data_IF_568232810166
#
_entry.id   IF_568232810166
#
_cell.length_a   1.000
_cell.length_b   1.000
_cell.length_c   1.000
_cell.angle_alpha   90.00
_cell.angle_beta   90.00
_cell.angle_gamma   90.00
#
_symmetry.space_group_name_H-M   'P 1'
#
loop_
_entity.id
_entity.type
_entity.pdbx_description
1 polymer ?
#
# COMPACT_ATOMS: atom_id res chain seq x y z
N UNK A 1 -48.37 8.63 -16.44
CA UNK A 1 -46.99 8.26 -16.87
C UNK A 1 -46.68 6.85 -16.04
N UNK A 2 -46.22 5.79 -16.37
CA UNK A 2 -46.11 4.35 -16.19
C UNK A 2 -44.75 4.58 -15.56
N UNK A 3 -44.39 4.15 -13.75
CA UNK A 3 -43.15 3.99 -13.28
C UNK A 3 -42.39 2.99 -14.16
N UNK A 4 -41.34 3.27 -15.02
CA UNK A 4 -40.69 1.80 -15.01
C UNK A 4 -40.68 1.19 -14.19
N UNK A 5 -40.44 0.02 -13.45
CA UNK A 5 -39.61 -0.59 -12.69
C UNK A 5 -38.23 -0.70 -12.54
N UNK A 6 -37.78 -0.26 -11.47
CA UNK A 6 -36.45 0.04 -11.43
C UNK A 6 -36.30 -1.32 -10.17
N UNK A 7 -35.19 -2.39 -10.91
CA UNK A 7 -34.57 -3.36 -10.44
C UNK A 7 -33.19 -3.42 -10.01
N UNK A 8 -32.82 -4.01 -9.08
CA UNK A 8 -31.68 -3.88 -8.42
C UNK A 8 -31.13 -5.88 -8.01
N UNK A 9 -29.87 -6.22 -8.10
CA UNK A 9 -29.93 -7.24 -8.00
C UNK A 9 -28.25 -7.42 -8.02
N UNK A 10 -27.79 -8.48 -6.91
CA UNK A 10 -26.11 -8.62 -6.89
C UNK A 10 -25.86 -10.25 -7.35
N UNK A 11 -25.49 -10.70 -8.05
CA UNK A 11 -24.61 -11.61 -8.57
C UNK A 11 -23.12 -11.94 -8.58
N UNK A 12 -23.09 -13.19 -7.98
CA UNK A 12 -21.79 -13.39 -8.03
C UNK A 12 -21.33 -14.24 -9.03
N UNK A 13 -20.06 -14.45 -9.84
CA UNK A 13 -19.54 -14.11 -11.06
C UNK A 13 -18.17 -15.10 -10.93
N UNK A 14 -17.73 -15.77 -11.98
CA UNK A 14 -16.41 -16.25 -11.53
C UNK A 14 -15.60 -15.73 -12.25
N UNK A 15 -14.40 -15.65 -12.47
CA UNK A 15 -13.65 -15.24 -13.70
C UNK A 15 -13.48 -16.23 -15.17
N UNK A 16 -13.53 -15.76 -15.85
CA UNK A 16 -13.79 -15.93 -17.11
C UNK A 16 -15.25 -15.68 -18.09
N UNK A 17 -15.60 -16.19 -19.00
CA UNK A 17 -16.78 -16.36 -19.48
C UNK A 17 -17.67 -17.34 -18.78
N UNK A 18 -18.74 -16.58 -18.72
CA UNK A 18 -20.15 -16.77 -17.70
C UNK A 18 -21.78 -16.42 -18.42
N UNK A 19 -22.85 -16.86 -18.11
CA UNK A 19 -23.37 -16.84 -18.69
C UNK A 19 -24.96 -16.77 -17.53
N UNK A 20 -26.02 -15.95 -18.25
CA UNK A 20 -27.13 -15.67 -16.39
C UNK A 20 -28.43 -15.26 -17.01
N UNK A 21 -29.15 -15.58 -16.81
CA UNK A 21 -30.47 -14.85 -16.60
C UNK A 21 -31.09 -13.85 -15.96
N UNK A 22 -31.55 -12.68 -16.51
CA UNK A 22 -32.10 -11.46 -16.12
C UNK A 22 -33.73 -11.48 -16.60
N UNK A 23 -34.27 -10.80 -15.20
CA UNK A 23 -35.50 -11.29 -15.16
C UNK A 23 -36.61 -10.38 -16.35
N UNK A 24 -36.22 -9.27 -16.68
CA UNK A 24 -37.02 -8.38 -17.59
C UNK A 24 -35.94 -7.82 -18.71
N UNK A 25 -36.64 -8.17 -19.99
CA UNK A 25 -36.13 -6.86 -21.31
C UNK A 25 -35.77 -5.34 -20.62
N UNK A 26 -34.31 -5.02 -21.30
CA UNK A 26 -34.31 -3.26 -20.78
C UNK A 26 -32.75 -3.23 -20.76
N UNK A 27 -32.78 -1.88 -20.39
CA UNK A 27 -31.52 -1.21 -20.36
C UNK A 27 -30.82 -1.50 -18.98
N UNK A 28 -29.43 -1.62 -18.63
CA UNK A 28 -28.97 -2.77 -17.08
C UNK A 28 -28.10 -1.67 -16.86
N UNK A 29 -27.15 -1.28 -16.06
CA UNK A 29 -25.68 -0.63 -15.12
C UNK A 29 -25.61 -1.53 -14.70
N UNK A 30 -23.96 -2.35 -15.22
CA UNK A 30 -23.38 -3.14 -14.68
C UNK A 30 -22.41 -2.83 -13.90
N UNK A 31 -22.41 -2.76 -12.36
CA UNK A 31 -20.96 -2.46 -11.92
C UNK A 31 -20.36 -3.53 -11.20
N UNK A 32 -18.95 -4.12 -11.61
CA UNK A 32 -18.21 -4.90 -10.70
C UNK A 32 -17.93 -4.14 -9.41
N UNK A 33 -18.09 -5.10 -8.40
CA UNK A 33 -17.62 -5.00 -6.73
C UNK A 33 -16.67 -6.12 -6.27
N UNK A 34 -15.32 -5.81 -7.25
CA UNK A 34 -14.03 -6.69 -6.95
C UNK A 34 -13.02 -6.09 -6.32
N UNK A 35 -11.82 -6.98 -6.27
CA UNK A 35 -10.71 -6.57 -5.69
C UNK A 35 -9.84 -5.88 -6.99
N UNK A 36 -10.14 -6.02 -8.14
CA UNK A 36 -9.90 -5.69 -9.33
C UNK A 36 -10.76 -4.29 -9.91
N UNK A 37 -9.65 -3.28 -10.70
CA UNK A 37 -10.56 -1.78 -11.29
C UNK A 37 -10.35 -2.92 -12.49
N UNK A 38 -11.64 -2.40 -13.12
CA UNK A 38 -11.78 -2.89 -14.93
C UNK A 38 -11.67 -1.56 -15.75
N UNK A 39 -11.22 -1.69 -16.96
CA UNK A 39 -11.26 -0.43 -17.55
C UNK A 39 -12.42 0.59 -17.80
N UNK A 40 -13.64 0.12 -17.35
CA UNK A 40 -14.90 1.53 -16.56
C UNK A 40 -14.97 1.12 -15.76
N UNK A 41 -15.76 1.69 -14.73
CA UNK A 41 -16.87 1.88 -13.42
C UNK A 41 -18.03 1.38 -13.76
N UNK A 42 -18.74 1.39 -14.93
CA UNK A 42 -19.88 1.00 -14.86
C UNK A 42 -19.65 0.93 -16.12
N UNK A 43 -20.66 -0.68 -16.69
CA UNK A 43 -21.40 -0.45 -18.29
C UNK A 43 -22.82 -0.78 -18.54
N UNK A 44 -23.24 -0.19 -19.61
CA UNK A 44 -24.54 0.03 -20.12
C UNK A 44 -24.87 -1.41 -20.79
N UNK A 45 -25.46 -2.00 -20.52
CA UNK A 45 -26.29 -3.11 -21.45
C UNK A 45 -27.48 -3.10 -21.53
N UNK A 46 -27.88 -3.66 -23.19
CA UNK A 46 -29.26 -4.01 -23.02
C UNK A 46 -29.52 -5.43 -23.43
N UNK A 47 -31.31 -5.77 -22.85
CA UNK A 47 -31.42 -7.15 -23.19
C UNK A 47 -32.13 -7.38 -24.00
N UNK A 48 -32.32 -7.97 -24.54
CA UNK A 48 -31.53 -9.43 -24.84
C UNK A 48 -30.28 -8.84 -25.78
N UNK A 49 -29.17 -9.07 -25.27
CA UNK A 49 -27.80 -8.42 -26.49
C UNK A 49 -27.31 -9.70 -27.42
N UNK A 50 -26.90 -8.78 -28.21
CA UNK A 50 -26.32 -9.51 -29.48
C UNK A 50 -25.10 -10.05 -29.24
N UNK A 51 -24.37 -9.23 -28.42
CA UNK A 51 -22.82 -9.14 -28.04
C UNK A 51 -22.74 -9.63 -26.34
N UNK A 52 -21.60 -10.61 -26.39
CA UNK A 52 -21.30 -10.64 -24.89
C UNK A 52 -20.69 -9.38 -24.04
N UNK A 53 -20.81 -8.65 -22.76
CA UNK A 53 -20.51 -7.59 -22.14
C UNK A 53 -19.09 -8.28 -22.07
N UNK A 54 -17.59 -7.36 -22.72
CA UNK A 54 -16.99 -7.43 -22.08
C UNK A 54 -16.10 -6.44 -21.42
N UNK A 55 -15.50 -6.79 -19.97
CA UNK A 55 -15.11 -5.96 -19.13
C UNK A 55 -13.31 -6.04 -19.18
N UNK A 56 -12.61 -5.56 -19.05
CA UNK A 56 -11.15 -5.97 -18.77
C UNK A 56 -10.54 -5.20 -17.68
N UNK A 57 -9.81 -6.29 -16.82
CA UNK A 57 -9.00 -5.68 -15.81
C UNK A 57 -7.85 -5.12 -16.24
N UNK A 58 -7.84 -3.62 -15.65
CA UNK A 58 -6.84 -2.52 -15.56
C UNK A 58 -5.81 -2.41 -14.67
N UNK A 59 -6.19 -3.47 -13.24
CA UNK A 59 -5.50 -2.97 -11.92
C UNK A 59 -5.79 -3.67 -11.10
N UNK A 60 -4.82 -4.54 -9.87
CA UNK A 60 -4.76 -5.24 -9.33
C UNK A 60 -4.88 -4.77 -7.94
N UNK A 61 -5.62 -4.48 -7.01
CA UNK A 61 -5.39 -4.94 -5.30
C UNK A 61 -4.58 -5.27 -4.80
N UNK A 62 -3.66 -4.74 -4.29
CA UNK A 62 -2.80 -5.45 -3.50
C UNK A 62 -2.36 -4.69 -1.68
N UNK A 63 -2.24 -5.35 -0.98
CA UNK A 63 -1.99 -4.62 0.51
C UNK A 63 -0.64 -5.42 0.78
N UNK A 64 -0.07 -4.34 1.86
CA UNK A 64 1.10 -4.76 2.84
C UNK A 64 0.36 -4.15 4.15
N UNK A 65 1.42 -4.58 5.32
CA UNK A 65 1.14 -4.27 6.76
C UNK A 65 2.57 -3.33 7.27
N UNK A 66 2.66 -2.73 8.01
CA UNK A 66 3.28 -2.52 9.61
C UNK A 66 2.91 -3.08 10.83
N UNK A 67 3.40 -3.74 11.30
CA UNK A 67 3.05 -4.08 12.99
C UNK A 67 4.36 -3.34 13.82
N UNK A 68 3.30 -2.53 14.61
CA UNK A 68 4.19 -1.72 16.14
C UNK A 68 3.98 -2.15 17.36
N UNK A 69 5.36 -2.41 17.85
CA UNK A 69 5.00 -2.58 19.30
C UNK A 69 4.21 -1.48 19.80
N UNK A 70 4.21 -0.61 19.83
CA UNK A 70 3.43 0.56 20.90
C UNK A 70 2.61 1.54 19.62
N UNK A 71 1.50 1.79 20.20
CA UNK A 71 0.07 2.29 19.63
C UNK A 71 0.75 3.84 18.99
N UNK A 72 0.27 4.02 17.94
CA UNK A 72 0.91 5.29 17.32
C UNK A 72 -0.36 6.11 16.88
N UNK A 73 -0.18 7.54 17.63
CA UNK A 73 -1.45 8.58 17.18
C UNK A 73 -0.73 9.72 15.99
N UNK A 74 0.17 9.28 15.12
CA UNK A 74 0.57 10.00 14.01
C UNK A 74 0.83 8.87 12.99
N UNK A 75 -0.60 9.23 11.70
CA UNK A 75 -0.02 8.19 10.81
C UNK A 75 0.35 9.05 9.88
N UNK A 76 0.57 9.82 9.38
CA UNK A 76 1.55 10.70 8.42
C UNK A 76 2.90 10.77 8.48
N UNK A 77 3.33 10.22 8.96
CA UNK A 77 4.96 9.75 9.60
C UNK A 77 5.23 8.35 8.63
N UNK A 78 4.01 7.85 8.26
CA UNK A 78 4.17 6.17 7.80
C UNK A 78 3.93 6.22 6.79
N UNK A 79 5.45 5.96 5.48
CA UNK A 79 4.33 5.62 3.79
C UNK A 79 5.60 4.77 3.34
N UNK A 80 4.66 3.82 2.79
CA UNK A 80 4.97 2.94 2.04
C UNK A 80 5.35 3.03 0.05
N UNK A 81 6.92 3.31 0.21
CA UNK A 81 7.00 3.31 -1.59
C UNK A 81 7.07 1.84 -2.23
N UNK A 82 6.20 2.16 -3.07
CA UNK A 82 5.75 0.45 -4.21
C UNK A 82 6.40 1.11 -5.19
N UNK A 83 7.46 0.59 -5.84
CA UNK A 83 7.99 0.57 -7.12
C UNK A 83 7.97 -0.66 -8.08
N UNK A 84 7.42 -0.87 -9.17
CA UNK A 84 7.15 -1.33 -10.64
C UNK A 84 7.83 -1.26 -11.57
N UNK A 85 7.48 -2.06 -12.53
CA UNK A 85 8.57 -1.86 -13.66
C UNK A 85 7.75 -0.53 -14.48
N UNK A 86 6.57 0.06 -14.09
CA UNK A 86 5.92 1.14 -15.07
C UNK A 86 5.81 2.22 -14.47
N UNK A 87 5.57 2.06 -12.82
CA UNK A 87 5.50 3.50 -11.81
C UNK A 87 6.33 3.09 -10.49
N UNK A 88 6.43 4.33 -9.80
CA UNK A 88 7.34 4.80 -8.43
C UNK A 88 5.94 5.38 -7.97
N UNK A 89 4.82 4.68 -6.89
CA UNK A 89 3.94 5.24 -6.02
C UNK A 89 4.72 5.43 -4.82
N UNK A 90 4.05 6.54 -3.80
CA UNK A 90 4.22 6.58 -2.22
C UNK A 90 2.96 6.35 -1.74
N UNK A 91 2.56 5.67 -0.98
CA UNK A 91 1.29 4.96 -0.57
C UNK A 91 1.00 5.52 0.86
N UNK A 92 0.50 6.11 1.72
CA UNK A 92 0.00 7.03 3.10
C UNK A 92 -0.81 5.52 3.72
N UNK A 93 -0.16 5.70 4.73
CA UNK A 93 -0.93 4.27 6.30
C UNK A 93 -2.58 4.53 5.90
N UNK A 94 -3.09 3.31 5.94
CA UNK A 94 -4.62 3.62 6.54
C UNK A 94 -3.92 2.53 7.73
N UNK A 95 -5.14 3.36 8.73
CA UNK A 95 -4.97 2.17 10.04
C UNK A 95 -6.16 1.77 9.87
N UNK A 96 -5.79 -0.06 10.95
CA UNK A 96 -7.03 -0.34 10.47
C UNK A 96 -7.21 -1.02 12.09
N UNK A 97 -5.87 -1.06 13.17
CA UNK A 97 -5.95 -1.12 14.62
C UNK A 97 -4.71 -0.27 14.83
N UNK A 98 -4.86 -0.04 16.23
CA UNK A 98 -3.91 0.88 16.97
C UNK A 98 -2.09 0.04 16.72
N UNK A 99 -1.82 -0.99 16.44
CA UNK A 99 -0.89 -1.32 16.30
C UNK A 99 -0.58 -2.32 14.87
N UNK A 100 -1.38 -1.81 14.00
CA UNK A 100 -0.72 -2.30 12.90
C UNK A 100 -1.71 -1.27 11.87
N UNK A 101 -0.68 -1.24 10.92
CA UNK A 101 -0.73 -0.03 9.72
C UNK A 101 -0.90 -0.89 8.76
N UNK A 102 -2.04 -0.82 7.55
CA UNK A 102 -2.18 -0.86 6.23
C UNK A 102 -2.01 0.12 5.30
N UNK A 103 -1.31 -0.53 3.95
CA UNK A 103 -1.04 0.22 2.91
C UNK A 103 -2.24 -0.78 1.90
N UNK A 104 -3.21 0.40 1.21
CA UNK A 104 -3.56 -0.58 -0.07
C UNK A 104 -3.22 0.19 -1.23
N UNK A 105 -2.82 -0.64 -2.13
CA UNK A 105 -2.44 0.14 -3.61
C UNK A 105 -3.04 -0.79 -4.67
N UNK A 106 -2.81 -0.09 -5.38
CA UNK A 106 -3.25 -0.87 -7.61
C UNK A 106 -2.28 -1.25 -8.07
N UNK A 107 -1.67 -2.37 -8.46
CA UNK A 107 -0.46 -2.29 -9.62
C UNK A 107 -1.49 -2.40 -11.17
N UNK A 108 -0.77 -2.12 -12.08
CA UNK A 108 -1.35 -2.45 -13.22
C UNK A 108 -1.11 -3.53 -14.11
N UNK A 109 -1.93 -4.12 -14.73
CA UNK A 109 -1.74 -5.35 -15.39
C UNK A 109 -0.51 -5.39 -16.47
N UNK A 110 -0.14 -4.15 -16.39
CA UNK A 110 1.22 -3.82 -17.36
C UNK A 110 2.39 -4.51 -16.80
N UNK A 111 1.95 -4.78 -15.40
CA UNK A 111 3.22 -4.96 -14.21
C UNK A 111 3.06 -6.68 -14.46
N UNK A 112 2.50 -6.85 -14.50
CA UNK A 112 2.50 -8.50 -14.82
C UNK A 112 3.62 -8.93 -15.23
N UNK A 113 4.16 -9.76 -14.27
CA UNK A 113 5.50 -11.05 -14.62
C UNK A 113 6.45 -10.07 -14.25
N UNK A 114 6.39 -8.43 -13.76
CA UNK A 114 7.27 -7.56 -13.12
C UNK A 114 7.72 -7.80 -11.90
N UNK A 115 9.29 -7.56 -11.24
CA UNK A 115 9.30 -7.12 -9.70
C UNK A 115 8.85 -6.23 -9.21
N UNK A 116 8.27 -6.07 -8.36
CA UNK A 116 8.24 -4.91 -7.27
C UNK A 116 8.55 -5.25 -6.47
N UNK A 117 8.61 -3.69 -5.86
CA UNK A 117 10.10 -3.79 -4.95
C UNK A 117 8.61 -2.91 -3.29
N UNK A 118 8.92 -3.20 -2.05
CA UNK A 118 7.88 -2.52 -1.14
C UNK A 118 9.11 -1.93 -0.49
N UNK A 119 8.75 -0.58 0.28
CA UNK A 119 9.95 0.06 1.25
C UNK A 119 8.82 0.90 2.13
N UNK A 120 8.94 0.66 2.94
CA UNK A 120 8.31 1.39 4.13
C UNK A 120 9.20 2.03 5.14
N UNK A 121 8.40 3.68 4.85
CA UNK A 121 9.50 4.68 5.15
C UNK A 121 8.81 5.42 6.49
N UNK A 122 9.60 6.67 7.21
CA UNK A 122 9.19 6.52 8.43
C UNK A 122 10.34 7.54 8.96
N UNK A 123 9.94 8.53 9.49
CA UNK A 123 11.50 9.83 9.90
C UNK A 123 12.05 9.13 11.65
N UNK A 124 10.81 7.81 11.97
CA UNK A 124 11.06 7.71 13.57
C UNK A 124 11.00 6.45 13.65
N UNK A 125 11.22 5.91 12.70
CA UNK A 125 10.72 4.18 12.58
C UNK A 125 11.86 3.19 12.00
N UNK A 126 12.33 2.05 12.59
CA UNK A 126 13.80 1.77 11.68
C UNK A 126 12.73 0.39 11.25
N UNK A 127 12.72 -0.24 10.16
CA UNK A 127 12.03 -1.42 9.48
C UNK A 127 12.47 -3.19 9.32
N UNK A 128 12.29 -3.66 9.86
CA UNK A 128 12.38 -5.22 9.77
C UNK A 128 11.51 -5.61 8.56
N UNK A 129 11.66 -6.81 7.43
CA UNK A 129 12.71 -6.17 6.67
C UNK A 129 12.77 -4.67 5.92
N UNK A 130 14.37 -4.13 5.68
CA UNK A 130 14.25 -3.07 5.06
C UNK A 130 13.05 -2.89 3.86
N UNK A 131 13.21 -3.75 3.13
CA UNK A 131 12.47 -3.99 1.95
C UNK A 131 11.66 -5.15 1.27
N UNK A 132 10.86 -5.56 0.23
CA UNK A 132 10.60 -6.43 0.14
C UNK A 132 10.21 -6.51 -0.98
N UNK A 133 10.66 -7.57 -1.58
CA UNK A 133 10.78 -7.64 -3.46
C UNK A 133 10.31 -8.98 -4.12
N UNK A 134 9.16 -8.64 -4.67
CA UNK A 134 8.57 -10.41 -4.89
C UNK A 134 7.91 -9.95 -6.24
N UNK A 135 7.63 -11.33 -7.25
CA UNK A 135 7.49 -11.12 -8.44
C UNK A 135 5.43 -11.24 -8.68
N UNK A 136 5.15 -10.01 -9.47
CA UNK A 136 3.73 -9.97 -9.23
C UNK A 136 3.02 -10.87 -10.53
N UNK A 137 2.15 -11.72 -10.47
CA UNK A 137 1.75 -12.64 -11.13
C UNK A 137 0.41 -11.81 -12.05
N UNK A 138 0.00 -11.02 -11.72
CA UNK A 138 -1.05 -10.59 -12.08
C UNK A 138 -2.51 -10.73 -11.53
N UNK A 139 -2.29 -11.11 -10.23
CA UNK A 139 -3.66 -10.86 -9.37
C UNK A 139 -3.48 -10.66 -8.33
N UNK A 140 -4.87 -9.98 -7.30
CA UNK A 140 -5.04 -9.64 -6.12
C UNK A 140 -4.51 -10.36 -5.51
N UNK A 141 -3.32 -9.66 -4.36
CA UNK A 141 -2.86 -9.74 -3.18
C UNK A 141 -2.59 -9.30 -1.71
N UNK A 142 -3.82 -9.75 -1.08
CA UNK A 142 -4.04 -9.03 0.08
C UNK A 142 -2.60 -9.48 1.44
N UNK A 143 -2.19 -8.66 1.72
CA UNK A 143 -1.13 -8.75 3.04
C UNK A 143 0.30 -9.65 2.79
N UNK A 144 0.25 -9.19 1.55
CA UNK A 144 2.07 -9.42 0.48
C UNK A 144 2.79 -9.67 1.65
N UNK A 145 3.52 -8.68 2.47
CA UNK A 145 4.22 -8.85 3.23
C UNK A 145 3.48 -7.38 5.05
N UNK A 146 4.03 -8.22 6.20
CA UNK A 146 3.79 -7.74 7.50
C UNK A 146 5.49 -7.19 7.72
N UNK A 147 6.01 -6.05 7.80
CA UNK A 147 6.97 -5.25 8.04
C UNK A 147 6.66 -5.29 9.54
N UNK A 148 7.73 -5.61 10.17
CA UNK A 148 7.98 -4.66 11.92
C UNK A 148 8.81 -3.32 11.89
N UNK A 149 8.09 -2.49 12.69
CA UNK A 149 8.36 -1.60 12.88
C UNK A 149 9.02 -1.14 14.68
N UNK A 150 10.31 -0.50 14.53
CA UNK A 150 11.29 -0.90 15.91
C UNK A 150 11.30 1.15 16.15
N UNK A 151 10.73 1.64 16.89
CA UNK A 151 11.13 2.99 17.33
C UNK A 151 12.29 3.59 17.47
N UNK A 152 13.26 4.26 16.55
CA UNK A 152 14.49 4.63 16.65
C UNK A 152 14.77 5.94 17.27
N UNK A 153 15.56 5.71 17.97
CA UNK A 153 16.50 6.51 18.97
C UNK A 153 17.55 7.26 18.05
N UNK A 154 17.01 8.30 17.33
CA UNK A 154 18.00 9.39 17.26
C UNK A 154 18.31 10.45 17.91
N UNK A 155 19.48 10.05 17.91
CA UNK A 155 20.37 11.53 19.33
C UNK A 155 21.01 12.40 18.35
N UNK A 156 20.13 13.61 18.43
CA UNK A 156 21.34 14.63 17.72
C UNK A 156 21.12 15.69 18.48
N UNK A 157 22.41 16.64 18.86
CA UNK A 157 22.86 17.65 19.26
C UNK A 157 23.74 18.55 18.51
N UNK A 158 24.45 19.64 19.09
CA UNK A 158 25.44 20.58 18.82
C UNK A 158 26.52 20.67 19.84
N UNK A 159 27.81 20.76 19.54
CA UNK A 159 29.00 21.30 20.40
C UNK A 159 28.75 22.83 20.32
N UNK A 160 29.12 23.47 21.45
CA UNK A 160 29.58 24.72 21.29
C UNK A 160 30.95 24.57 22.67
N UNK A 161 31.43 25.84 22.05
CA UNK A 161 31.72 26.34 20.26
C UNK A 161 31.86 25.52 19.43
N UNK A 162 31.37 25.56 18.01
CA UNK A 162 31.38 24.83 16.95
C UNK A 162 32.59 24.50 16.82
N UNK A 163 32.78 22.90 16.75
CA UNK A 163 33.89 22.16 16.73
C UNK A 163 33.90 21.03 15.24
N UNK A 164 34.32 20.98 13.96
CA UNK A 164 33.61 19.98 13.31
C UNK A 164 34.83 18.73 13.71
N UNK A 165 34.94 17.69 13.30
CA UNK A 165 35.01 16.52 13.57
C UNK A 165 35.47 15.86 15.02
N UNK A 166 34.11 16.46 15.67
CA UNK A 166 34.65 15.93 17.32
C UNK A 166 33.39 14.59 17.33
N UNK A 167 34.57 13.55 17.92
CA UNK A 167 33.53 11.98 17.76
C UNK A 167 33.10 12.39 19.02
N UNK A 168 31.45 12.17 18.91
CA UNK A 168 30.21 12.10 20.06
C UNK A 168 30.07 9.98 20.12
N UNK A 169 30.43 10.08 21.44
CA UNK A 169 30.20 8.29 21.85
C UNK A 169 29.49 8.38 23.31
N UNK A 170 28.25 7.83 23.03
CA UNK A 170 27.54 7.84 24.21
C UNK A 170 26.92 6.06 23.68
N UNK A 171 27.39 5.75 25.20
CA UNK A 171 27.08 4.03 25.62
C UNK A 171 25.54 3.94 26.47
N UNK A 172 24.84 2.99 25.89
CA UNK A 172 23.90 2.69 26.89
C UNK A 172 23.46 2.53 28.85
N UNK A 173 23.13 3.18 29.37
CA UNK A 173 23.45 3.11 30.61
C UNK A 173 23.50 1.73 31.12
N UNK A 174 21.85 0.83 30.43
CA UNK A 174 21.53 -0.45 30.74
C UNK A 174 22.20 -1.62 29.82
N UNK A 175 22.70 -0.93 28.90
CA UNK A 175 23.40 -1.85 27.89
C UNK A 175 25.14 -1.70 27.28
N UNK A 176 26.21 -1.97 27.68
CA UNK A 176 27.45 -1.09 27.35
C UNK A 176 27.45 -1.84 26.18
N UNK A 177 27.09 -2.85 25.65
CA UNK A 177 27.31 -2.96 23.69
C UNK A 177 26.81 -1.96 22.89
N UNK A 178 25.83 -1.16 23.30
CA UNK A 178 25.07 -0.28 23.00
C UNK A 178 25.49 1.15 22.62
N UNK A 179 26.19 1.42 21.63
CA UNK A 179 26.97 2.45 21.48
C UNK A 179 26.96 3.31 20.36
N UNK A 180 26.10 4.99 20.62
CA UNK A 180 26.14 5.62 19.86
C UNK A 180 27.55 6.04 19.24
N UNK A 181 27.73 6.08 18.32
CA UNK A 181 29.04 7.01 17.74
C UNK A 181 28.79 8.03 16.57
N UNK A 182 29.12 8.99 16.65
CA UNK A 182 28.78 10.32 15.34
C UNK A 182 30.18 10.82 15.49
N UNK A 183 30.09 12.08 14.22
CA UNK A 183 30.86 13.36 14.03
C UNK A 183 30.08 14.48 13.75
N UNK A 184 30.86 15.52 14.56
CA UNK A 184 30.42 16.75 14.03
C UNK A 184 30.44 17.27 12.87
N UNK A 185 29.65 18.06 12.41
CA UNK A 185 29.42 18.97 11.34
C UNK A 185 31.07 20.21 11.29
N UNK A 186 30.77 21.52 10.60
CA UNK A 186 31.56 22.30 10.15
C UNK A 186 30.48 23.52 11.35
N UNK A 187 29.20 22.84 11.68
CA UNK A 187 28.40 23.71 12.65
C UNK A 187 28.62 23.21 14.14
N UNK A 188 29.23 22.14 14.61
CA UNK A 188 29.49 21.94 15.83
C UNK A 188 28.01 20.15 15.47
N UNK A 189 27.25 19.99 14.84
CA UNK A 189 26.00 19.79 14.28
C UNK A 189 26.56 17.83 14.42
N UNK A 190 26.01 16.97 15.24
CA UNK A 190 26.05 15.63 15.24
C UNK A 190 24.20 14.83 15.19
N UNK A 191 23.96 13.95 14.41
CA UNK A 191 22.86 13.22 15.18
C UNK A 191 23.26 11.34 14.42
#
# INVERSE_FOLDING_TARGET
>A
MLKKPQISDSLDIPAGQFSFCIPLAGIYTVVFEACHKFDKQSYEITIPQEVPLIASVSKFLLSASIELDHMVNELDDFVLSVKSSTDEQTIPAISSTPKRLTFTFYLSVLDADALVTLTPQSKTYLFNPTSHTFLFNGECRLNEITFKADKGIFLEGQVMPAIEGVNIRSSHKNNPNIIFESVTDVNGKFR
#
